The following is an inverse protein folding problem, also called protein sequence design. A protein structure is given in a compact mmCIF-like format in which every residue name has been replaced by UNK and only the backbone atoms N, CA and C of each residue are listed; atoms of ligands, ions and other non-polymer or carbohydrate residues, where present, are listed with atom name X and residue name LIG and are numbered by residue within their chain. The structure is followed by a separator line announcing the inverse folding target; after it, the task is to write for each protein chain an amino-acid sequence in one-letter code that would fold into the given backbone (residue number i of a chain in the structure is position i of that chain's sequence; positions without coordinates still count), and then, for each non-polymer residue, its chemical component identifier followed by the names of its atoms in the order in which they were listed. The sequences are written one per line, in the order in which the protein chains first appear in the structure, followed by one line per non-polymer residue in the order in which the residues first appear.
data_IF_801877058130
#
_entry.id   IF_801877058130
#
_cell.length_a   1.000
_cell.length_b   1.000
_cell.length_c   1.000
_cell.angle_alpha   90.00
_cell.angle_beta   90.00
_cell.angle_gamma   90.00
#
_symmetry.space_group_name_H-M   'P 1'
#
loop_
_entity.id
_entity.type
_entity.pdbx_description
1 polymer ?
#
# COMPACT_ATOMS: atom_id res chain seq x y z
N UNK A 1 3.02 20.16 3.04
CA UNK A 1 2.21 19.69 3.84
C UNK A 1 3.59 19.59 4.83
N UNK A 2 3.20 19.79 6.26
CA UNK A 2 3.84 19.51 7.18
C UNK A 2 3.96 17.80 7.84
N UNK A 3 5.04 17.05 6.91
CA UNK A 3 5.50 15.25 7.37
C UNK A 3 4.97 14.85 8.29
N UNK A 4 5.27 15.33 9.29
CA UNK A 4 5.03 15.33 10.57
C UNK A 4 3.56 14.85 11.15
N UNK A 5 2.79 16.27 10.92
CA UNK A 5 1.47 16.48 10.97
C UNK A 5 0.55 15.18 10.10
N UNK A 6 0.88 15.15 8.94
CA UNK A 6 0.26 14.15 7.95
C UNK A 6 0.53 12.41 8.54
N UNK A 7 1.63 12.62 8.70
CA UNK A 7 2.30 11.48 9.44
C UNK A 7 1.03 10.80 10.70
N UNK A 8 0.87 11.70 11.55
CA UNK A 8 -0.07 12.08 12.84
C UNK A 8 -1.37 11.51 12.26
N UNK A 9 -1.77 12.41 11.47
CA UNK A 9 -3.33 12.41 10.93
C UNK A 9 -3.88 11.03 10.39
N UNK A 10 -2.69 10.50 9.61
CA UNK A 10 -2.77 8.65 9.28
C UNK A 10 -2.67 7.95 9.76
N UNK A 11 -1.90 7.92 10.66
CA UNK A 11 -1.68 6.99 12.43
C UNK A 11 -2.76 6.92 12.90
N UNK A 12 -3.67 7.81 13.56
CA UNK A 12 -4.86 8.37 14.29
C UNK A 12 -6.01 7.85 13.34
N UNK A 13 -6.09 8.08 12.07
CA UNK A 13 -7.26 7.48 10.74
C UNK A 13 -7.22 5.67 11.39
N UNK A 14 -5.72 5.38 11.25
CA UNK A 14 -5.86 3.94 10.91
C UNK A 14 -5.80 3.14 12.08
N UNK A 15 -5.39 3.63 13.34
CA UNK A 15 -5.77 3.34 14.32
C UNK A 15 -6.72 3.35 15.18
N UNK A 16 -7.65 4.40 14.98
CA UNK A 16 -9.43 4.49 15.33
C UNK A 16 -10.31 3.35 14.44
N UNK A 17 -9.72 3.22 12.57
CA UNK A 17 -9.94 2.06 11.81
C UNK A 17 -9.63 0.64 12.29
N UNK A 18 -8.50 0.62 13.05
CA UNK A 18 -8.48 -0.68 14.00
C UNK A 18 -9.24 -0.95 14.95
N UNK A 19 -9.42 -0.52 15.54
CA UNK A 19 -10.18 -0.24 16.97
C UNK A 19 -11.34 -0.64 16.80
N UNK A 20 -12.07 -0.19 15.59
CA UNK A 20 -13.57 -0.68 15.41
C UNK A 20 -13.66 -1.59 14.62
N UNK A 21 -12.52 -2.27 13.93
CA UNK A 21 -12.52 -3.28 13.13
C UNK A 21 -12.80 -3.37 11.64
N UNK A 22 -13.25 -1.85 11.57
CA UNK A 22 -12.95 -1.36 10.12
C UNK A 22 -11.39 -1.52 9.54
N UNK A 23 -10.54 -1.64 9.87
CA UNK A 23 -9.11 -1.54 9.59
C UNK A 23 -8.83 -2.54 8.01
N UNK A 24 -9.49 -3.55 7.66
CA UNK A 24 -9.74 -4.21 6.92
C UNK A 24 -10.83 -4.83 6.32
N UNK A 25 -11.71 -4.02 5.36
CA UNK A 25 -12.82 -4.65 4.91
C UNK A 25 -12.82 -5.52 3.97
N UNK A 26 -13.46 -6.54 4.35
CA UNK A 26 -13.75 -8.27 3.63
C UNK A 26 -13.65 -7.66 2.03
N UNK A 27 -14.05 -6.56 1.16
CA UNK A 27 -13.72 -6.17 0.15
C UNK A 27 -12.57 -5.86 -0.47
N UNK A 28 -11.61 -6.16 0.32
CA UNK A 28 -10.20 -5.25 0.24
C UNK A 28 -9.37 -6.61 0.46
N UNK A 29 -9.68 -7.76 0.82
CA UNK A 29 -9.10 -8.93 0.79
C UNK A 29 -9.93 -9.82 -0.09
N UNK A 30 -9.10 -9.93 -1.22
CA UNK A 30 -9.46 -10.37 -2.38
C UNK A 30 -8.50 -11.68 -2.78
N UNK A 31 -9.34 -12.67 -1.98
CA UNK A 31 -7.98 -14.13 -2.38
C UNK A 31 -7.20 -14.80 -3.52
N UNK A 32 -7.89 -14.42 -4.51
CA UNK A 32 -7.53 -14.06 -6.23
C UNK A 32 -6.83 -13.36 -6.70
N UNK A 33 -7.10 -11.71 -5.78
CA UNK A 33 -6.07 -11.03 -6.53
C UNK A 33 -4.70 -11.49 -5.17
N UNK A 34 -4.51 -11.60 -3.92
CA UNK A 34 -3.50 -12.37 -3.66
C UNK A 34 -2.73 -13.33 -4.21
N UNK A 35 -3.64 -14.05 -4.39
CA UNK A 35 -2.54 -15.63 -4.96
C UNK A 35 -1.60 -14.96 -6.56
N UNK A 36 -2.74 -14.14 -7.12
CA UNK A 36 -1.85 -13.35 -8.20
C UNK A 36 -0.76 -12.68 -7.61
N UNK A 37 -0.75 -11.64 -6.64
CA UNK A 37 0.25 -10.73 -6.07
C UNK A 37 1.40 -11.86 -5.45
N UNK A 38 1.03 -13.13 -4.99
CA UNK A 38 2.18 -14.07 -4.39
C UNK A 38 3.14 -14.83 -5.25
N UNK A 39 2.22 -15.15 -6.56
CA UNK A 39 2.85 -16.09 -7.88
C UNK A 39 3.74 -14.69 -8.37
N UNK A 40 3.35 -13.38 -8.59
CA UNK A 40 3.96 -12.71 -9.31
C UNK A 40 5.20 -12.01 -8.73
N UNK A 41 5.66 -11.81 -7.34
CA UNK A 41 6.17 -11.46 -7.08
C UNK A 41 7.46 -12.71 -6.34
N UNK A 42 6.94 -13.91 -6.54
CA UNK A 42 7.91 -14.97 -6.83
C UNK A 42 8.67 -15.30 -6.05
N UNK A 43 8.68 -14.94 -4.74
CA UNK A 43 9.54 -15.28 -3.46
C UNK A 43 10.18 -16.50 -3.66
N UNK A 44 11.19 -16.44 -3.50
CA UNK A 44 12.76 -17.49 -3.49
C UNK A 44 13.25 -18.43 -1.96
N UNK A 45 13.12 -19.19 -1.74
CA UNK A 45 14.22 -18.95 -0.82
C UNK A 45 15.25 -19.11 -0.32
N UNK A 46 15.15 -18.31 0.91
CA UNK A 46 16.64 -17.40 1.78
C UNK A 46 16.34 -16.26 1.50
N UNK A 47 15.36 -15.52 1.27
CA UNK A 47 15.60 -14.33 0.47
C UNK A 47 14.92 -13.58 2.04
N UNK A 48 15.44 -12.29 1.93
CA UNK A 48 14.55 -11.28 2.94
C UNK A 48 13.59 -10.41 2.25
N UNK A 49 12.51 -10.63 2.96
CA UNK A 49 11.62 -9.54 2.33
C UNK A 49 11.05 -8.81 3.36
N UNK A 50 10.83 -7.49 2.80
CA UNK A 50 10.15 -6.36 3.74
C UNK A 50 8.85 -5.86 3.06
N UNK A 51 7.59 -6.16 4.12
CA UNK A 51 6.47 -6.13 3.46
C UNK A 51 5.82 -4.37 3.98
N UNK A 52 6.41 -3.33 3.30
CA UNK A 52 5.86 -1.79 3.83
C UNK A 52 5.03 -0.95 3.69
N UNK A 53 4.48 -0.82 5.16
CA UNK A 53 2.70 -0.44 5.43
C UNK A 53 1.82 -1.62 5.54
N UNK A 54 2.73 -2.55 6.45
CA UNK A 54 1.69 -4.40 6.04
C UNK A 54 0.86 -4.46 6.66
N UNK A 55 0.64 -3.27 7.56
CA UNK A 55 -1.12 -3.26 8.33
C UNK A 55 -1.23 -4.33 9.28
N UNK A 56 -2.37 -4.81 8.84
CA UNK A 56 -2.49 -6.42 9.46
C UNK A 56 -1.93 -7.82 9.17
N UNK A 57 -1.37 -7.21 8.38
CA UNK A 57 -0.32 -8.51 7.72
C UNK A 57 -0.96 -9.15 6.60
N UNK A 58 -1.87 -8.51 5.77
CA UNK A 58 -2.10 -8.70 4.82
C UNK A 58 -1.60 -9.78 3.69
N UNK A 59 -0.61 -9.10 3.15
CA UNK A 59 0.36 -9.58 2.40
C UNK A 59 1.78 -10.64 3.17
N UNK A 60 2.03 -9.84 4.21
CA UNK A 60 3.00 -10.55 5.36
C UNK A 60 2.91 -12.07 6.08
N UNK A 61 1.76 -12.82 6.45
CA UNK A 61 1.66 -13.52 7.08
C UNK A 61 1.44 -15.11 5.93
N UNK A 62 0.74 -14.81 4.52
CA UNK A 62 0.53 -15.16 3.52
C UNK A 62 2.05 -15.51 2.44
N UNK A 63 2.66 -14.92 2.74
CA UNK A 63 4.44 -14.55 2.27
C UNK A 63 5.14 -15.39 2.78
N UNK A 64 5.11 -15.64 4.23
CA UNK A 64 6.09 -16.18 5.46
C UNK A 64 5.15 -17.69 5.61
N UNK A 65 4.12 -18.07 5.16
CA UNK A 65 3.15 -18.97 5.26
C UNK A 65 3.74 -20.30 4.17
N UNK A 66 3.53 -19.23 2.80
CA UNK A 66 4.29 -19.86 1.43
C UNK A 66 5.48 -20.16 1.10
N UNK A 67 6.83 -19.53 1.90
CA UNK A 67 7.93 -19.46 1.95
C UNK A 67 8.88 -19.01 3.24
N UNK A 68 8.68 -20.77 3.98
CA UNK A 68 9.36 -21.25 5.07
C UNK A 68 10.57 -20.55 5.15
N UNK A 69 11.34 -20.79 4.31
CA UNK A 69 12.64 -20.59 4.17
C UNK A 69 13.10 -19.08 3.77
N UNK A 70 12.41 -18.09 3.95
CA UNK A 70 12.49 -16.23 3.54
C UNK A 70 12.63 -15.83 5.22
N UNK A 71 12.94 -14.90 5.23
CA UNK A 71 12.89 -14.30 6.77
C UNK A 71 11.95 -12.78 6.27
N UNK A 72 10.50 -12.42 7.07
CA UNK A 72 9.93 -12.03 6.30
C UNK A 72 9.85 -10.86 7.55
N UNK A 73 9.65 -9.34 7.10
CA UNK A 73 9.60 -8.49 8.46
C UNK A 73 8.39 -7.30 7.90
N UNK A 74 7.34 -7.30 8.85
CA UNK A 74 6.33 -6.37 8.13
C UNK A 74 6.93 -4.88 8.83
N UNK A 75 6.78 -3.87 8.21
CA UNK A 75 6.75 -2.41 8.60
C UNK A 75 5.82 -1.71 8.86
N UNK A 76 5.49 -1.21 10.03
CA UNK A 76 4.16 -0.02 9.50
C UNK A 76 4.60 0.79 10.70
N UNK A 77 3.74 1.94 10.50
CA UNK A 77 3.66 2.75 11.74
C UNK A 77 2.33 2.59 12.92
N UNK A 78 1.47 2.10 12.76
CA UNK A 78 0.49 1.90 13.27
C UNK A 78 0.71 0.45 14.45
N UNK A 79 1.07 1.06 15.89
CA UNK A 79 2.06 -0.12 16.91
C UNK A 79 0.74 -0.96 17.09
N UNK A 80 -0.43 -0.31 17.07
CA UNK A 80 -1.53 -1.47 17.78
C UNK A 80 -1.79 -2.61 16.55
N UNK A 81 -1.45 -2.11 15.73
CA UNK A 81 -1.43 -3.65 14.49
C UNK A 81 -0.34 -4.23 14.55
N UNK A 82 0.70 -3.55 15.15
CA UNK A 82 2.06 -4.60 14.75
C UNK A 82 1.92 -5.25 16.07
N UNK A 83 1.85 -4.64 17.47
CA UNK A 83 1.61 -5.40 18.58
C UNK A 83 0.52 -6.51 18.25
N UNK A 84 -0.64 -6.70 17.61
CA UNK A 84 -1.49 -7.43 17.10
C UNK A 84 -1.04 -8.56 16.32
N UNK A 85 0.04 -8.27 15.25
CA UNK A 85 0.87 -8.98 14.32
C UNK A 85 1.80 -9.76 14.93
N UNK A 86 2.34 -9.46 16.21
CA UNK A 86 3.29 -10.06 17.28
C UNK A 86 2.49 -11.26 17.64
N UNK A 87 1.08 -10.45 18.53
CA UNK A 87 0.35 -11.87 19.05
C UNK A 87 0.21 -13.01 18.46
N UNK A 88 -0.62 -12.59 17.37
CA UNK A 88 -0.66 -13.75 16.09
C UNK A 88 0.92 -14.14 15.99
N UNK A 89 1.70 -13.74 15.18
CA UNK A 89 3.02 -14.85 15.00
C UNK A 89 3.42 -15.21 16.30
N UNK A 90 3.42 -15.07 17.49
CA UNK A 90 3.44 -15.66 18.99
C UNK A 90 2.63 -17.28 18.80
N UNK A 91 0.97 -16.96 18.79
CA UNK A 91 0.00 -17.94 19.05
C UNK A 91 0.07 -19.25 17.73
N UNK A 92 1.24 -18.69 16.28
CA UNK A 92 1.05 -19.29 15.14
C UNK A 92 2.50 -20.03 15.39
N UNK A 93 3.45 -19.91 16.02
CA UNK A 93 4.78 -20.30 16.25
C UNK A 93 5.48 -20.38 15.03
N UNK A 94 5.47 -19.07 14.29
CA UNK A 94 5.85 -18.44 13.14
C UNK A 94 7.89 -17.76 13.49
N UNK A 95 8.66 -18.78 13.30
CA UNK A 95 10.01 -18.46 13.22
C UNK A 95 10.43 -17.25 12.29
N UNK A 96 10.13 -17.31 11.04
CA UNK A 96 10.55 -16.85 9.65
C UNK A 96 9.84 -15.59 9.47
N UNK A 97 9.22 -15.18 10.45
CA UNK A 97 8.31 -13.86 10.77
C UNK A 97 8.11 -12.55 12.01
N UNK A 98 8.56 -11.44 11.38
CA UNK A 98 8.39 -10.39 12.01
C UNK A 98 7.98 -8.73 12.04
N UNK A 99 7.74 -8.31 12.97
CA UNK A 99 6.79 -6.81 12.65
C UNK A 99 7.44 -5.46 13.78
N UNK A 100 7.81 -4.68 12.61
CA UNK A 100 8.56 -3.59 13.10
C UNK A 100 7.69 -2.12 13.32
N UNK A 101 7.53 -1.61 14.15
CA UNK A 101 6.80 -0.32 14.23
C UNK A 101 8.31 1.22 13.96
N UNK A 102 7.66 2.01 12.87
CA UNK A 102 8.43 2.52 12.76
C UNK A 102 8.08 4.30 12.79
N UNK A 103 8.94 5.48 12.46
CA UNK A 103 8.45 7.12 13.02
C UNK A 103 7.46 7.64 11.55
N UNK A 104 7.66 6.30 10.57
CA UNK A 104 7.14 7.25 9.19
C UNK A 104 7.91 7.88 7.96
N UNK A 105 9.55 7.71 8.70
CA UNK A 105 10.39 8.88 7.64
C UNK A 105 11.51 7.37 7.44
N UNK A 106 12.31 6.84 8.39
CA UNK A 106 13.44 6.44 8.15
C UNK A 106 12.83 4.84 8.62
N UNK A 107 13.60 4.36 8.04
CA UNK A 107 13.65 2.71 7.92
C UNK A 107 14.27 1.87 8.62
N UNK A 108 14.04 1.33 9.66
CA UNK A 108 15.44 1.09 10.93
C UNK A 108 16.33 -0.20 10.34
N UNK A 109 16.30 -0.13 9.66
CA UNK A 109 17.38 -1.09 8.51
C UNK A 109 18.74 -0.93 8.03
N UNK A 110 19.40 -1.79 7.59
CA UNK A 110 20.31 -1.14 7.03
C UNK A 110 20.85 -1.32 6.04
N UNK A 111 22.04 -0.42 4.88
CA UNK A 111 21.53 -0.68 3.20
C UNK A 111 21.58 -2.14 3.13
N UNK A 112 21.14 -2.48 1.87
CA UNK A 112 21.29 -3.50 1.18
C UNK A 112 21.15 -4.85 1.83
N UNK A 113 20.08 -4.66 2.71
CA UNK A 113 19.44 -5.80 3.71
C UNK A 113 18.46 -6.52 2.52
N UNK A 114 17.73 -6.30 2.08
CA UNK A 114 16.19 -7.31 1.49
C UNK A 114 16.37 -7.41 -0.25
N UNK A 115 16.01 -8.74 -0.26
CA UNK A 115 15.97 -9.04 -1.79
C UNK A 115 14.90 -8.66 -2.61
N UNK A 116 13.78 -8.35 -1.80
CA UNK A 116 12.43 -8.03 -2.13
C UNK A 116 11.81 -6.93 -0.96
N UNK A 117 11.37 -6.30 -1.45
CA UNK A 117 10.31 -4.91 -0.87
C UNK A 117 8.82 -5.05 -1.85
N UNK A 118 8.20 -5.35 -0.61
CA UNK A 118 6.62 -5.56 -1.07
C UNK A 118 5.52 -4.64 -0.67
N UNK A 119 4.82 -3.51 -1.02
CA UNK A 119 3.62 -2.78 -0.12
C UNK A 119 2.20 -3.17 -0.85
N UNK A 120 1.39 -3.01 -0.28
CA UNK A 120 0.04 -2.75 -1.24
C UNK A 120 -0.89 -2.16 -0.16
N UNK A 121 -2.19 -1.46 -0.80
CA UNK A 121 -2.67 0.13 -0.17
C UNK A 121 -1.80 1.09 0.47
N UNK A 122 -0.62 1.32 0.49
CA UNK A 122 0.26 2.05 1.31
C UNK A 122 0.43 2.98 1.09
N UNK A 123 1.49 3.23 0.19
CA UNK A 123 2.06 4.96 -0.34
C UNK A 123 1.67 5.89 -1.23
N UNK A 124 0.28 5.61 -0.71
CA UNK A 124 -0.68 6.74 -1.15
C UNK A 124 -0.93 7.91 0.43
N UNK A 125 -0.86 7.14 1.11
CA UNK A 125 -0.71 7.97 2.66
C UNK A 125 0.91 8.02 3.02
N UNK A 126 2.08 7.98 1.90
CA UNK A 126 3.28 8.79 2.53
C UNK A 126 3.70 10.05 1.88
N UNK A 127 3.65 10.94 2.79
CA UNK A 127 3.45 12.35 2.58
C UNK A 127 4.93 12.93 1.91
N UNK A 128 5.84 12.45 1.76
CA UNK A 128 7.13 12.11 1.33
C UNK A 128 7.46 10.97 0.53
N UNK A 129 6.61 11.04 -0.76
CA UNK A 129 7.30 9.44 -1.54
C UNK A 129 8.54 9.44 -1.86
N UNK A 130 9.02 10.61 -2.43
CA UNK A 130 10.55 10.48 -2.80
C UNK A 130 11.17 9.70 -1.55
N UNK A 131 11.13 10.65 -0.49
CA UNK A 131 12.25 10.30 0.74
C UNK A 131 11.95 8.26 0.61
N UNK A 132 10.49 8.07 1.03
CA UNK A 132 9.95 6.45 0.75
C UNK A 132 10.86 5.77 -0.34
N UNK A 133 10.65 6.44 -1.54
CA UNK A 133 11.41 5.22 -2.15
C UNK A 133 12.65 5.73 -2.53
N UNK A 134 13.51 6.47 -1.81
CA UNK A 134 15.20 6.27 -1.67
C UNK A 134 15.43 5.39 -0.52
N UNK A 135 14.60 5.30 0.76
CA UNK A 135 15.05 4.29 1.49
C UNK A 135 14.40 3.19 1.33
N UNK A 136 13.78 3.11 0.21
CA UNK A 136 13.22 1.41 -0.43
C UNK A 136 14.57 0.98 -1.20
N UNK A 137 15.12 1.98 -1.65
CA UNK A 137 16.31 2.04 -2.85
C UNK A 137 17.41 1.74 -1.70
N UNK A 138 17.58 2.13 -1.06
CA UNK A 138 19.03 1.72 0.47
C UNK A 138 18.36 0.47 0.64
N UNK A 139 17.83 0.27 1.43
CA UNK A 139 17.48 -0.98 1.76
C UNK A 139 17.39 -2.33 1.24
N UNK A 140 16.90 -1.93 -0.61
CA UNK A 140 17.27 -3.72 -1.60
C UNK A 140 18.97 -3.79 -1.50
N UNK A 141 18.89 -4.85 -2.13
CA UNK A 141 20.52 -5.41 -2.50
C UNK A 141 20.44 -4.73 -3.77
N UNK A 142 21.52 -5.03 -4.23
CA UNK A 142 22.06 -4.55 -5.98
C UNK A 142 21.21 -5.87 -6.69
N UNK A 143 20.20 -5.67 -7.69
CA UNK A 143 19.32 -6.31 -7.79
C UNK A 143 18.18 -6.98 -7.36
N UNK A 144 18.31 -6.35 -6.23
CA UNK A 144 16.69 -6.45 -5.82
C UNK A 144 15.53 -5.81 -6.08
N UNK A 145 13.85 -6.24 -5.54
CA UNK A 145 13.06 -6.14 -6.03
C UNK A 145 11.87 -4.92 -5.26
N UNK A 146 11.67 -4.44 -5.87
CA UNK A 146 9.77 -3.37 -5.55
C UNK A 146 8.85 -3.90 -6.21
N UNK A 147 7.77 -4.35 -5.35
CA UNK A 147 6.66 -4.55 -5.65
C UNK A 147 6.02 -3.51 -5.56
N UNK A 148 5.00 -2.96 -6.15
CA UNK A 148 4.00 -2.12 -5.72
C UNK A 148 2.22 -2.31 -6.04
N UNK A 149 1.71 -2.33 -5.43
CA UNK A 149 0.35 -2.73 -5.36
C UNK A 149 -0.73 -1.61 -5.04
N UNK A 150 -0.91 -0.01 -5.56
CA UNK A 150 -1.41 0.62 -5.21
C UNK A 150 -2.53 1.05 -6.47
N UNK A 151 -3.68 1.68 -5.80
CA UNK A 151 -4.74 1.96 -6.90
C UNK A 151 -4.26 3.50 -7.29
N UNK A 152 -4.81 3.47 -8.82
CA UNK A 152 -4.50 4.56 -9.25
C UNK A 152 -5.98 5.16 -9.94
N UNK A 153 -5.94 6.26 -10.51
CA UNK A 153 -7.12 7.38 -11.08
C UNK A 153 -6.82 6.91 -12.61
N UNK A 154 -7.98 6.67 -12.76
CA UNK A 154 -8.52 6.63 -14.32
C UNK A 154 -8.10 7.38 -15.22
N UNK A 155 -7.80 7.02 -16.38
CA UNK A 155 -7.19 8.25 -17.67
C UNK A 155 -7.73 9.06 -17.99
N UNK A 156 -9.30 9.58 -18.13
CA UNK A 156 -10.34 10.62 -17.98
C UNK A 156 -9.92 11.49 -16.62
N UNK A 157 -9.41 10.48 -15.83
CA UNK A 157 -9.69 11.82 -14.25
C UNK A 157 -8.43 12.26 -13.81
N UNK A 158 -8.23 13.67 -15.04
CA UNK A 158 -7.36 14.29 -14.97
C UNK A 158 -7.15 15.21 -13.91
N UNK A 159 -8.46 15.70 -13.03
CA UNK A 159 -8.79 16.56 -12.19
C UNK A 159 -9.07 16.28 -10.72
N UNK A 160 -8.62 14.61 -10.75
CA UNK A 160 -8.36 14.04 -9.33
C UNK A 160 -9.57 13.69 -8.25
N UNK A 161 -10.84 13.34 -9.48
CA UNK A 161 -11.85 13.24 -8.52
C UNK A 161 -12.04 12.40 -7.60
N UNK A 162 -10.63 10.87 -8.04
CA UNK A 162 -10.72 9.66 -7.09
C UNK A 162 -10.03 10.09 -5.83
N UNK A 163 -8.93 11.17 -5.82
CA UNK A 163 -8.15 12.03 -4.79
C UNK A 163 -8.91 12.73 -3.92
N UNK A 164 -9.94 13.30 -4.37
CA UNK A 164 -10.89 14.41 -3.85
C UNK A 164 -11.97 13.20 -2.76
N UNK A 165 -12.60 11.78 -3.82
CA UNK A 165 -13.38 11.16 -3.38
C UNK A 165 -12.72 10.24 -1.62
N UNK A 166 -11.48 10.30 -2.08
CA UNK A 166 -10.60 9.34 -1.35
C UNK A 166 -10.30 9.80 0.21
N UNK A 167 -10.09 11.67 0.16
CA UNK A 167 -10.21 12.39 1.56
C UNK A 167 -11.61 12.52 1.88
N UNK A 168 -12.59 12.01 1.66
CA UNK A 168 -13.77 12.22 2.72
C UNK A 168 -13.35 11.76 3.55
N UNK A 169 -12.84 9.84 3.60
CA UNK A 169 -12.36 9.01 4.36
C UNK A 169 -10.84 9.78 5.40
N UNK A 170 -11.41 10.24 6.53
CA UNK A 170 -10.58 10.88 7.42
C UNK A 170 -9.24 10.18 7.63
N UNK A 171 -8.52 9.24 6.77
CA UNK A 171 -7.44 8.64 7.16
C UNK A 171 -5.90 8.21 6.82
N UNK A 172 -5.72 9.88 6.32
CA UNK A 172 -4.61 10.67 6.02
C UNK A 172 -4.45 10.53 4.44
N UNK A 173 -5.31 9.84 3.29
CA UNK A 173 -5.09 9.98 1.60
C UNK A 173 -4.58 10.69 1.66
N UNK A 174 -3.61 11.09 0.29
CA UNK A 174 -2.66 12.21 0.12
C UNK A 174 -3.09 12.13 -1.48
N UNK A 175 -2.47 10.73 -2.57
CA UNK A 175 -2.35 11.03 -3.90
C UNK A 175 -2.54 9.77 -4.12
N UNK A 176 -3.41 8.98 -5.04
CA UNK A 176 -2.86 7.83 -6.38
C UNK A 176 -2.26 8.24 -7.07
N UNK A 177 -1.12 7.32 -7.38
CA UNK A 177 -0.53 7.55 -8.19
C UNK A 177 -0.84 6.65 -9.57
N UNK A 178 -0.07 7.20 -10.70
CA UNK A 178 -0.54 6.71 -12.29
C UNK A 178 1.06 5.88 -12.08
N UNK A 179 0.59 4.77 -13.24
CA UNK A 179 2.04 4.07 -13.57
C UNK A 179 3.26 4.87 -13.96
N UNK A 180 2.75 5.65 -15.08
CA UNK A 180 4.25 6.68 -15.12
C UNK A 180 4.34 7.44 -14.43
N UNK A 181 4.13 7.78 -13.38
CA UNK A 181 4.70 8.58 -12.00
C UNK A 181 5.11 7.92 -11.36
N UNK A 182 4.93 5.98 -10.96
CA UNK A 182 5.31 5.33 -10.44
C UNK A 182 7.24 5.02 -11.28
N UNK A 183 6.77 4.96 -12.31
CA UNK A 183 7.90 4.79 -13.51
C UNK A 183 9.37 6.15 -13.14
N UNK A 184 8.56 7.01 -13.43
CA UNK A 184 9.15 8.16 -13.43
C UNK A 184 9.92 8.56 -11.65
N UNK A 185 9.27 8.20 -10.76
CA UNK A 185 9.97 8.26 -9.32
C UNK A 185 10.52 7.06 -9.17
N UNK A 186 10.65 5.54 -9.67
CA UNK A 186 11.35 4.73 -9.27
C UNK A 186 12.61 4.71 -10.09
N UNK A 187 12.46 5.20 -11.21
CA UNK A 187 13.93 4.87 -12.22
C UNK A 187 14.82 6.28 -11.56
N UNK A 188 14.18 7.68 -11.05
CA UNK A 188 15.11 8.73 -10.39
C UNK A 188 15.87 7.54 -9.23
N UNK A 189 15.95 6.64 -8.96
CA UNK A 189 16.26 6.32 -7.34
C UNK A 189 17.05 4.97 -7.82
N UNK A 190 16.99 4.47 -9.61
CA UNK A 190 18.06 3.01 -10.21
C UNK A 190 16.96 1.87 -9.85
N UNK A 191 15.06 2.11 -10.02
CA UNK A 191 14.37 0.70 -9.77
C UNK A 191 13.96 1.22 -11.07
N UNK A 192 14.34 0.23 -12.04
CA UNK A 192 13.53 0.35 -13.55
C UNK A 192 12.56 -0.83 -13.20
N UNK A 193 11.28 -0.79 -14.21
CA UNK A 193 10.61 -1.45 -14.33
C UNK A 193 10.55 -2.70 -15.03
N UNK A 194 10.48 -3.94 -14.61
CA UNK A 194 10.47 -5.12 -15.10
C UNK A 194 9.03 -5.65 -15.57
N UNK A 195 8.11 -5.89 -14.88
CA UNK A 195 6.73 -6.46 -15.23
C UNK A 195 5.49 -5.66 -14.69
N UNK A 196 4.20 -5.92 -14.93
CA UNK A 196 3.08 -5.21 -14.36
C UNK A 196 2.20 -5.85 -14.64
N UNK A 197 1.24 -5.56 -13.83
CA UNK A 197 -0.53 -6.35 -13.97
C UNK A 197 -1.81 -4.92 -13.69
N UNK A 198 -2.76 -5.04 -14.51
CA UNK A 198 -3.63 -4.17 -13.78
C UNK A 198 -4.37 -4.86 -12.88
N UNK A 199 -5.15 -4.42 -11.68
CA UNK A 199 -6.21 -5.54 -11.28
C UNK A 199 -7.62 -4.25 -11.26
N UNK A 200 -8.37 -4.52 -10.45
CA UNK A 200 -9.71 -4.06 -9.99
C UNK A 200 -10.28 -4.13 -8.43
N UNK A 201 -10.25 -3.32 -7.71
CA UNK A 201 -10.82 -3.36 -6.64
C UNK A 201 -12.54 -2.48 -5.98
N UNK A 202 -13.38 -3.03 -5.75
CA UNK A 202 -14.61 -2.44 -5.45
C UNK A 202 -14.49 -1.64 -3.50
N UNK A 203 -14.17 -0.74 -3.25
CA UNK A 203 -14.06 -0.18 -2.25
C UNK A 203 -15.47 0.88 -1.99
N UNK A 204 -15.73 0.09 -0.17
CA UNK A 204 -17.14 0.97 0.12
C UNK A 204 -16.84 1.71 1.11
N UNK A 205 -17.42 2.52 1.78
CA UNK A 205 -17.30 4.40 1.92
C UNK A 205 -18.90 4.18 2.89
N UNK A 206 -18.88 4.10 4.03
CA UNK A 206 -19.88 4.46 4.97
C UNK A 206 -20.29 5.56 4.47
N UNK A 207 -21.83 6.27 4.09
CA UNK A 207 -22.29 7.40 4.05
C UNK A 207 -22.20 8.59 5.20
N UNK A 208 -22.60 8.28 6.23
CA UNK A 208 -22.41 8.72 7.31
C UNK A 208 -20.88 9.34 7.90
N UNK A 209 -20.01 8.95 6.66
CA UNK A 209 -18.84 9.30 7.57
C UNK A 209 -18.43 10.14 5.95
N UNK A 210 -19.12 10.27 5.01
CA UNK A 210 -18.69 10.76 3.89
C UNK A 210 -19.09 12.65 3.59
N UNK A 211 -18.58 12.99 4.82
CA UNK A 211 -19.04 14.26 4.61
C UNK A 211 -18.32 15.57 3.51
N UNK A 212 -19.21 16.03 2.47
CA UNK A 212 -19.05 16.75 1.49
C UNK A 212 -19.07 16.14 0.51
N UNK A 213 -19.47 14.78 0.16
CA UNK A 213 -19.85 13.88 -0.71
C UNK A 213 -20.68 14.61 -2.09
N UNK A 214 -21.59 15.43 -1.80
CA UNK A 214 -22.24 16.16 -3.07
C UNK A 214 -21.39 17.39 -3.51
N UNK A 215 -20.82 17.81 -2.80
CA UNK A 215 -19.93 19.08 -2.97
C UNK A 215 -18.52 18.15 -4.05
N UNK A 216 -17.87 16.89 -3.78
CA UNK A 216 -17.43 16.69 -4.32
C UNK A 216 -17.80 15.86 -5.67
N UNK A 217 -19.05 15.87 -5.84
CA UNK A 217 -19.69 15.45 -6.98
C UNK A 217 -19.91 16.44 -8.38
N UNK A 218 -20.33 17.56 -7.06
CA UNK A 218 -20.56 19.05 -7.94
C UNK A 218 -19.47 19.63 -9.18
N UNK A 219 -17.89 19.20 -8.20
CA UNK A 219 -16.66 20.01 -8.61
C UNK A 219 -16.50 19.07 -9.56
N UNK A 220 -16.35 18.23 -9.99
CA UNK A 220 -15.95 17.08 -11.02
C UNK A 220 -16.78 16.70 -12.15
N UNK A 221 -16.31 16.43 -13.35
CA UNK A 221 -17.19 16.22 -14.82
C UNK A 221 -17.91 14.84 -14.54
N UNK A 222 -19.25 14.70 -14.67
CA UNK A 222 -19.86 13.61 -14.61
C UNK A 222 -19.66 12.37 -15.39
N UNK A 223 -19.03 12.01 -16.26
CA UNK A 223 -18.22 11.02 -17.45
C UNK A 223 -17.05 10.78 -16.37
N UNK A 224 -16.01 11.26 -15.77
CA UNK A 224 -15.35 10.96 -14.67
C UNK A 224 -15.44 10.20 -13.94
N UNK A 225 -16.85 10.79 -12.83
CA UNK A 225 -17.74 9.90 -12.23
C UNK A 225 -18.01 9.01 -12.44
N UNK A 226 -19.10 8.58 -13.52
CA UNK A 226 -19.09 7.27 -13.89
C UNK A 226 -18.48 6.26 -14.32
N UNK A 227 -16.91 6.72 -14.91
CA UNK A 227 -16.17 5.88 -14.86
C UNK A 227 -15.31 5.31 -13.78
N UNK A 228 -15.92 5.32 -12.37
CA UNK A 228 -15.63 4.94 -11.44
C UNK A 228 -16.82 3.51 -10.81
N UNK A 229 -17.70 3.54 -11.68
CA UNK A 229 -18.89 2.93 -11.48
C UNK A 229 -19.41 2.95 -10.55
N UNK A 230 -19.25 4.47 -9.62
CA UNK A 230 -19.84 4.58 -8.23
C UNK A 230 -21.47 4.27 -8.33
N UNK A 231 -21.74 3.44 -6.95
CA UNK A 231 -22.82 3.27 -6.55
C UNK A 231 -23.12 3.75 -5.18
N UNK A 232 -24.42 4.27 -4.88
CA UNK A 232 -24.61 4.80 -3.55
C UNK A 232 -26.13 3.47 -4.04
N UNK A 233 -26.03 2.91 -1.67
CA UNK A 233 -27.12 2.71 -1.22
C UNK A 233 -27.28 3.24 -0.39
N UNK A 234 -28.04 2.83 0.41
CA UNK A 234 -28.69 3.29 1.50
C UNK A 234 -28.12 3.66 2.66
N UNK A 235 -26.49 2.73 3.03
CA UNK A 235 -25.62 2.93 4.11
C UNK A 235 -24.21 3.11 3.38
N UNK A 236 -24.11 2.51 2.26
CA UNK A 236 -22.42 3.06 1.68
C UNK A 236 -22.89 3.94 0.06
N UNK A 237 -21.69 3.68 0.09
CA UNK A 237 -20.61 4.79 -1.45
C UNK A 237 -19.82 3.62 -2.09
N UNK A 238 -20.34 2.65 -3.25
CA UNK A 238 -19.38 1.95 -3.58
C UNK A 238 -18.54 2.63 -5.21
N UNK A 239 -16.91 2.12 -4.59
CA UNK A 239 -16.53 2.76 -5.91
C UNK A 239 -15.43 2.09 -6.70
N UNK A 240 -15.23 1.82 -7.73
CA UNK A 240 -14.45 0.55 -8.45
C UNK A 240 -13.16 1.24 -8.94
N UNK A 241 -12.14 0.87 -8.09
CA UNK A 241 -10.59 1.33 -8.46
C UNK A 241 -9.81 0.60 -9.20
N UNK A 242 -9.30 1.10 -10.05
CA UNK A 242 -7.89 0.24 -11.22
C UNK A 242 -6.56 -0.07 -9.98
N UNK A 243 -5.77 -0.76 -10.11
CA UNK A 243 -5.10 -0.60 -9.12
C UNK A 243 -3.95 -1.24 -9.90
N UNK A 244 -2.76 -0.84 -9.69
CA UNK A 244 -1.47 -0.71 -11.03
C UNK A 244 -0.68 -1.37 -9.40
N UNK A 245 0.04 -3.13 -10.59
CA UNK A 245 0.64 -3.89 -9.87
C UNK A 245 1.74 -3.70 -10.16
N UNK A 246 3.14 -3.16 -9.78
CA UNK A 246 4.33 -2.75 -10.57
C UNK A 246 5.71 -3.66 -9.93
N UNK A 247 6.47 -4.21 -10.86
CA UNK A 247 7.58 -4.62 -9.92
C UNK A 247 8.53 -3.88 -10.88
N UNK A 248 9.38 -3.53 -9.56
CA UNK A 248 10.69 -2.80 -9.95
C UNK A 248 12.06 -3.73 -9.79
N UNK A 249 13.29 -3.33 -10.63
CA UNK A 249 14.14 -4.20 -10.12
C UNK A 249 15.35 -2.99 -9.94
N UNK A 250 16.30 -3.15 -8.47
CA UNK A 250 17.31 -1.77 -8.93
C UNK A 250 18.14 -2.67 -9.46
N UNK A 251 18.93 -1.77 -10.07
CA UNK A 251 19.99 -1.62 -10.92
C UNK A 251 21.30 -1.76 -9.84
N UNK A 252 22.30 -2.88 -10.75
CA UNK A 252 23.81 -3.02 -9.92
C UNK A 252 24.67 -2.15 -10.32
N UNK A 253 24.53 -1.35 -9.91
CA UNK A 253 25.81 -0.39 -9.86
C UNK A 253 26.46 -1.43 -10.28
N UNK A 254 27.72 -1.53 -11.34
CA UNK A 254 29.18 -1.89 -12.02
C UNK A 254 29.39 -1.13 -11.64
N UNK A 255 30.79 -1.85 -10.18
CA UNK A 255 31.56 -1.08 -9.58
C UNK A 255 33.01 -1.05 -10.58
#
# INVERSE_FOLDING_TARGET
MDIKASIEDTRKGFKESFASGDFYNRQTQDAKHLERILSFINARDGMRILDLGCGSGYLTFPIAEGNPDCEVIGLDIVSDAIDANRSRVREAEMDNLTFVSYDGINFPFEAGMFDLVVTRYSLHHFPDIEHSIVEVSRVLKGGGSLFISDPCPNDCDKDRFVDDYMRLKKDGHIKFYTKSEWVDICDRYGLQIVDDFESTIRFPKKKDTAFGYEEVLKKHDKAVIESYDLVETDTELLITERVNNILFRKIKKWI
#
